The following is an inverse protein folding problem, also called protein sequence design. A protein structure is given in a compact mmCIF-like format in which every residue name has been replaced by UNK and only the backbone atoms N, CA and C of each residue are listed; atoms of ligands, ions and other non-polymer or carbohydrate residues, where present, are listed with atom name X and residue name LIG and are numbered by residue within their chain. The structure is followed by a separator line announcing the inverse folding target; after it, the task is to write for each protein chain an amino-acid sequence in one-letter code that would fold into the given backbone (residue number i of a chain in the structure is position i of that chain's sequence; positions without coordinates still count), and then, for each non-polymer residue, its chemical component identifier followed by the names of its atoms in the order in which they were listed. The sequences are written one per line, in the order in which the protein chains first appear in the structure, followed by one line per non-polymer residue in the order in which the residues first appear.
data_IF_175392353244
#
_entry.id   IF_175392353244
#
_cell.length_a   1.000
_cell.length_b   1.000
_cell.length_c   1.000
_cell.angle_alpha   90.00
_cell.angle_beta   90.00
_cell.angle_gamma   90.00
#
_symmetry.space_group_name_H-M   'P 1'
#
loop_
_entity.id
_entity.type
_entity.pdbx_description
1 polymer ?
#
# COMPACT_ATOMS: atom_id res chain seq x y z
N UNK A 1 15.90 -35.88 -18.40
CA UNK A 1 16.67 -34.69 -17.61
C UNK A 1 16.76 -34.03 -19.36
N UNK A 2 15.59 -32.86 -18.91
CA UNK A 2 15.81 -31.81 -19.79
C UNK A 2 16.83 -30.47 -19.39
N UNK A 3 17.91 -30.28 -20.28
CA UNK A 3 18.87 -29.51 -19.80
C UNK A 3 18.27 -27.90 -19.83
N UNK A 4 18.56 -27.36 -18.67
CA UNK A 4 18.43 -25.94 -18.48
C UNK A 4 18.48 -25.11 -19.92
N UNK A 5 18.28 -24.19 -20.41
CA UNK A 5 18.15 -23.20 -21.25
C UNK A 5 19.12 -22.72 -21.34
N UNK A 6 19.80 -22.51 -22.31
CA UNK A 6 20.97 -21.40 -22.43
C UNK A 6 20.60 -20.12 -21.70
N UNK A 7 19.64 -19.15 -21.55
CA UNK A 7 19.39 -18.34 -20.90
C UNK A 7 19.65 -18.45 -19.48
N UNK A 8 18.81 -19.14 -19.04
CA UNK A 8 19.33 -19.64 -17.60
C UNK A 8 20.57 -19.98 -17.54
N UNK A 9 21.34 -20.85 -17.77
CA UNK A 9 22.29 -21.09 -17.46
C UNK A 9 23.46 -20.28 -17.37
N UNK A 10 23.87 -19.27 -18.36
CA UNK A 10 24.78 -18.21 -18.62
C UNK A 10 24.59 -16.83 -17.61
N UNK A 11 23.31 -16.56 -16.79
CA UNK A 11 23.46 -15.78 -15.22
C UNK A 11 23.68 -16.59 -14.19
N UNK A 12 23.69 -17.99 -14.34
CA UNK A 12 24.10 -19.19 -13.23
C UNK A 12 25.71 -19.16 -13.10
N UNK A 13 25.86 -19.16 -14.62
CA UNK A 13 27.53 -19.97 -14.54
C UNK A 13 28.28 -18.64 -14.27
N UNK A 14 28.18 -17.30 -14.39
CA UNK A 14 28.78 -15.78 -14.24
C UNK A 14 28.47 -15.73 -12.31
N UNK A 15 27.24 -15.82 -12.16
CA UNK A 15 27.14 -15.81 -10.61
C UNK A 15 28.28 -17.35 -9.97
N UNK A 16 28.19 -18.45 -10.32
CA UNK A 16 29.34 -19.44 -9.80
C UNK A 16 30.39 -18.64 -9.75
N UNK A 17 31.17 -18.42 -11.40
CA UNK A 17 32.27 -17.81 -11.26
C UNK A 17 32.77 -16.89 -10.20
N UNK A 18 32.24 -15.69 -9.97
CA UNK A 18 31.68 -14.59 -8.98
C UNK A 18 31.96 -14.99 -7.51
N UNK A 19 31.34 -16.25 -7.01
CA UNK A 19 31.55 -16.66 -5.60
C UNK A 19 32.33 -17.96 -5.38
N UNK A 20 33.51 -18.52 -6.40
CA UNK A 20 34.23 -19.13 -6.50
C UNK A 20 35.65 -17.33 -5.93
N UNK A 21 35.32 -16.99 -7.08
CA UNK A 21 36.65 -15.44 -6.34
C UNK A 21 36.09 -14.53 -5.43
N UNK A 22 35.13 -14.41 -4.86
CA UNK A 22 34.98 -13.45 -4.24
C UNK A 22 35.25 -13.89 -2.67
N UNK A 23 36.28 -14.67 -2.49
CA UNK A 23 36.81 -15.51 -1.57
C UNK A 23 38.29 -15.20 -1.09
N UNK A 24 38.64 -14.72 -2.07
CA UNK A 24 40.25 -14.30 -2.65
C UNK A 24 40.28 -12.70 -1.96
N UNK A 25 41.76 -12.74 -1.57
CA UNK A 25 41.92 -11.76 -0.77
C UNK A 25 42.10 -10.48 -1.87
N UNK A 26 42.10 -10.44 -2.68
CA UNK A 26 41.75 -9.38 -3.99
C UNK A 26 40.64 -8.89 -4.54
N UNK A 27 39.21 -9.62 -3.78
CA UNK A 27 38.09 -9.30 -4.18
C UNK A 27 37.52 -9.05 -3.03
N UNK A 28 38.25 -9.91 -1.98
CA UNK A 28 37.82 -9.53 -0.19
C UNK A 28 37.89 -7.71 0.15
N UNK A 29 39.51 -7.20 -0.07
CA UNK A 29 39.78 -5.90 0.19
C UNK A 29 38.79 -4.74 -0.94
N UNK A 30 38.20 -5.20 -1.66
CA UNK A 30 36.85 -4.70 -2.66
C UNK A 30 35.91 -4.17 -1.85
N UNK A 31 35.64 -5.55 -0.53
CA UNK A 31 34.21 -5.41 -0.53
C UNK A 31 33.83 -4.95 0.85
N UNK A 32 35.08 -5.66 1.64
CA UNK A 32 35.25 -5.51 3.13
C UNK A 32 36.47 -4.69 3.66
N UNK A 33 36.52 -3.75 4.47
CA UNK A 33 37.44 -2.57 4.78
C UNK A 33 38.22 -3.69 5.71
N UNK A 34 39.16 -3.57 5.47
CA UNK A 34 40.49 -4.28 6.42
C UNK A 34 40.27 -3.83 7.62
N UNK A 35 39.44 -3.77 8.94
CA UNK A 35 39.42 -3.56 9.76
C UNK A 35 39.54 -4.89 10.89
N UNK A 36 41.12 -4.73 11.65
CA UNK A 36 41.32 -6.16 12.40
C UNK A 36 40.04 -6.48 12.50
N UNK A 37 39.23 -7.33 12.67
CA UNK A 37 38.42 -8.33 12.88
C UNK A 37 39.23 -9.28 13.37
N UNK A 38 38.74 -9.51 14.81
CA UNK A 38 38.89 -9.73 16.07
C UNK A 38 39.18 -11.56 15.33
N UNK A 39 39.85 -12.24 14.75
CA UNK A 39 39.51 -13.67 14.37
C UNK A 39 39.52 -14.30 15.38
N UNK A 40 39.36 -15.20 15.98
CA UNK A 40 39.02 -16.25 17.13
C UNK A 40 40.14 -16.90 16.98
N UNK A 41 41.05 -17.50 17.15
CA UNK A 41 42.09 -17.88 17.20
C UNK A 41 42.27 -19.23 18.00
N UNK A 42 42.59 -19.98 17.63
CA UNK A 42 42.61 -21.94 17.91
C UNK A 42 41.54 -22.64 17.76
N UNK A 43 40.82 -23.64 18.13
CA UNK A 43 40.04 -24.29 17.79
C UNK A 43 38.83 -24.18 17.41
N UNK A 44 38.28 -22.82 17.38
CA UNK A 44 36.81 -22.42 17.94
C UNK A 44 36.29 -22.69 16.05
N UNK A 45 36.98 -22.22 14.86
CA UNK A 45 36.89 -21.49 13.93
C UNK A 45 36.73 -23.11 12.72
N UNK A 46 37.67 -23.83 13.34
CA UNK A 46 37.57 -25.21 12.90
C UNK A 46 36.82 -26.41 13.52
N UNK A 47 36.28 -25.80 14.69
CA UNK A 47 34.48 -26.49 15.51
C UNK A 47 33.46 -26.20 14.61
N UNK A 48 33.65 -24.86 14.46
CA UNK A 48 32.07 -24.43 13.74
C UNK A 48 32.05 -24.92 12.41
N UNK A 49 33.17 -25.11 11.84
CA UNK A 49 33.33 -25.72 10.20
C UNK A 49 32.76 -27.30 10.32
N UNK A 50 33.03 -27.90 11.62
CA UNK A 50 33.16 -29.39 11.61
C UNK A 50 31.20 -29.27 11.99
N UNK A 51 30.57 -28.50 12.50
CA UNK A 51 29.61 -28.43 12.91
C UNK A 51 28.84 -28.09 11.57
N UNK A 52 28.83 -26.98 10.83
CA UNK A 52 28.81 -26.79 9.46
C UNK A 52 28.60 -27.94 8.81
N UNK A 53 29.70 -28.88 8.31
CA UNK A 53 29.95 -30.18 7.93
C UNK A 53 29.12 -30.92 8.28
N UNK A 54 28.56 -31.56 9.57
CA UNK A 54 27.64 -32.30 10.20
C UNK A 54 26.63 -32.15 9.92
N UNK A 55 25.92 -30.69 9.87
CA UNK A 55 24.74 -30.52 9.71
C UNK A 55 24.30 -30.63 7.61
N UNK A 56 25.10 -30.20 7.36
CA UNK A 56 25.34 -30.55 5.91
C UNK A 56 25.23 -32.41 5.01
N UNK A 57 25.66 -32.87 5.96
CA UNK A 57 26.41 -34.91 6.41
C UNK A 57 24.42 -35.29 6.93
N UNK A 58 23.94 -34.43 7.75
CA UNK A 58 22.81 -34.96 8.42
C UNK A 58 21.91 -34.53 7.63
N UNK A 59 21.49 -33.58 6.85
CA UNK A 59 20.37 -33.36 5.97
C UNK A 59 20.62 -34.34 4.27
N UNK A 60 21.81 -34.45 4.37
CA UNK A 60 21.54 -35.75 3.21
C UNK A 60 21.66 -37.05 3.52
N UNK A 61 21.61 -37.03 4.58
CA UNK A 61 21.48 -38.53 5.07
C UNK A 61 19.98 -38.72 4.91
N UNK A 62 19.56 -37.62 5.39
CA UNK A 62 18.05 -37.39 6.06
C UNK A 62 16.99 -37.55 4.80
N UNK A 63 17.47 -36.64 3.79
CA UNK A 63 16.84 -36.00 2.80
C UNK A 63 17.32 -37.18 1.59
N UNK A 64 18.19 -38.36 1.57
CA UNK A 64 18.19 -38.92 0.69
C UNK A 64 17.52 -39.79 0.49
N UNK A 65 16.39 -39.95 -0.86
CA UNK A 65 15.59 -40.65 -1.42
C UNK A 65 13.71 -40.42 -0.61
N UNK A 66 13.81 -39.28 -0.21
CA UNK A 66 12.46 -39.01 0.45
C UNK A 66 12.00 -37.88 -0.42
N UNK A 67 10.80 -37.57 -0.49
CA UNK A 67 10.01 -36.53 -1.83
C UNK A 67 9.07 -35.60 -1.11
N UNK A 68 9.41 -36.13 0.36
CA UNK A 68 8.05 -35.74 1.35
C UNK A 68 8.98 -34.82 2.80
N UNK A 69 8.91 -33.91 2.98
CA UNK A 69 9.27 -33.82 4.97
C UNK A 69 9.35 -34.61 5.68
N UNK A 70 10.47 -35.46 6.13
CA UNK A 70 10.40 -36.25 7.00
C UNK A 70 9.87 -35.80 8.76
N UNK A 71 10.04 -34.88 8.95
CA UNK A 71 10.00 -34.16 10.19
C UNK A 71 9.01 -32.68 10.11
N UNK A 72 7.61 -33.27 10.06
CA UNK A 72 7.06 -31.90 9.53
C UNK A 72 6.81 -31.05 11.39
N UNK A 73 7.85 -30.28 11.76
CA UNK A 73 7.29 -29.76 13.17
C UNK A 73 6.62 -28.30 12.74
N UNK A 74 5.41 -28.62 13.19
CA UNK A 74 4.23 -27.72 12.97
C UNK A 74 4.00 -25.86 12.78
N UNK A 75 5.21 -25.61 13.68
CA UNK A 75 5.75 -24.24 13.88
C UNK A 75 6.46 -23.82 12.88
N UNK A 76 7.64 -24.51 12.56
CA UNK A 76 8.56 -24.28 11.63
C UNK A 76 7.96 -24.14 10.36
N UNK A 77 6.73 -25.62 9.72
CA UNK A 77 6.21 -25.28 8.54
C UNK A 77 5.36 -24.20 8.45
N UNK A 78 4.69 -23.51 9.53
CA UNK A 78 3.96 -22.52 9.49
C UNK A 78 5.04 -21.13 9.87
N UNK A 79 6.12 -21.05 9.51
CA UNK A 79 6.86 -19.61 9.20
C UNK A 79 6.80 -19.36 11.02
N UNK A 80 6.70 -20.13 11.80
CA UNK A 80 6.47 -19.51 13.25
C UNK A 80 5.21 -18.46 13.71
N UNK A 81 4.29 -18.94 12.43
CA UNK A 81 2.94 -17.98 12.76
C UNK A 81 3.15 -16.41 12.60
N UNK A 82 3.81 -16.10 11.91
CA UNK A 82 4.46 -14.56 12.13
C UNK A 82 3.85 -14.01 10.40
N UNK A 83 3.41 -14.98 9.40
CA UNK A 83 2.73 -14.14 8.24
C UNK A 83 1.35 -14.02 8.72
N UNK A 84 0.85 -15.26 9.86
CA UNK A 84 -0.68 -14.79 10.31
C UNK A 84 -0.78 -13.61 11.22
N UNK A 85 -0.08 -13.38 12.51
CA UNK A 85 0.32 -11.92 13.33
C UNK A 85 0.29 -10.94 12.44
N UNK A 86 0.99 -11.06 11.51
CA UNK A 86 1.05 -9.84 10.35
C UNK A 86 -0.06 -9.57 9.55
N UNK A 87 -0.92 -10.57 9.13
CA UNK A 87 -2.28 -10.42 8.45
C UNK A 87 -2.97 -9.94 9.28
N UNK A 88 -2.80 -10.40 10.80
CA UNK A 88 -4.33 -9.28 12.04
C UNK A 88 -3.84 -8.27 11.78
N UNK A 89 -2.59 -7.80 12.49
CA UNK A 89 -2.02 -6.45 12.63
C UNK A 89 -2.53 -5.81 11.48
N UNK A 90 -2.19 -6.21 10.04
CA UNK A 90 -2.55 -5.39 9.10
C UNK A 90 -4.17 -4.83 8.98
N UNK A 91 -4.76 -6.09 9.22
CA UNK A 91 -6.52 -6.47 9.31
C UNK A 91 -6.99 -4.85 10.03
N UNK A 92 -5.96 -5.01 11.37
CA UNK A 92 -6.78 -4.20 12.24
C UNK A 92 -6.92 -2.45 11.96
N UNK A 93 -5.55 -2.35 11.49
CA UNK A 93 -5.24 -0.80 11.47
C UNK A 93 -6.29 -0.34 9.81
N UNK A 94 -5.93 -1.38 8.90
CA UNK A 94 -6.76 -1.11 7.33
C UNK A 94 -8.09 -0.71 7.90
N UNK A 95 -8.90 -1.68 8.74
CA UNK A 95 -10.16 -1.46 8.87
C UNK A 95 -10.77 -0.73 10.27
N UNK A 96 -9.50 0.01 10.89
CA UNK A 96 -9.59 1.01 11.40
C UNK A 96 -9.62 2.80 10.22
N UNK A 97 -8.92 2.72 9.47
CA UNK A 97 -8.67 3.79 8.44
C UNK A 97 -9.95 3.58 7.54
N UNK A 98 -10.26 2.29 7.30
CA UNK A 98 -11.48 2.34 6.15
C UNK A 98 -12.69 2.44 6.80
N UNK A 99 -12.95 2.61 8.22
CA UNK A 99 -14.09 2.72 8.81
C UNK A 99 -14.20 4.61 9.00
N UNK A 100 -12.94 5.12 9.49
CA UNK A 100 -12.94 6.57 9.51
C UNK A 100 -13.02 7.34 8.06
N UNK A 101 -12.81 6.74 6.85
CA UNK A 101 -13.00 7.18 5.70
C UNK A 101 -13.89 6.94 5.27
N UNK A 102 -14.78 6.13 5.63
CA UNK A 102 -16.58 5.91 5.36
C UNK A 102 -16.99 6.33 6.19
N UNK A 103 -16.51 7.24 7.42
CA UNK A 103 -17.50 8.10 8.04
C UNK A 103 -17.36 9.15 7.72
N UNK A 104 -16.33 9.64 7.40
CA UNK A 104 -15.91 10.99 6.20
C UNK A 104 -16.92 11.09 5.52
N UNK A 105 -16.75 10.13 4.63
CA UNK A 105 -17.52 10.40 3.08
C UNK A 105 -19.16 10.51 3.78
N UNK A 106 -19.91 9.27 4.13
CA UNK A 106 -21.27 9.43 5.14
C UNK A 106 -21.39 10.75 5.29
N UNK A 107 -20.92 11.64 6.03
CA UNK A 107 -20.81 12.72 6.95
C UNK A 107 -21.14 13.77 6.16
N UNK A 108 -19.62 14.24 5.31
CA UNK A 108 -19.11 15.38 4.26
C UNK A 108 -19.86 15.46 3.00
N UNK A 109 -19.91 14.03 2.12
CA UNK A 109 -20.07 13.84 0.99
C UNK A 109 -21.65 13.84 0.59
N UNK A 110 -21.83 12.41 1.77
CA UNK A 110 -23.48 12.22 1.43
C UNK A 110 -24.30 13.12 1.72
N UNK A 111 -24.27 13.31 3.34
CA UNK A 111 -24.71 13.96 3.46
C UNK A 111 -24.80 15.58 3.75
N UNK A 112 -24.09 16.06 3.99
CA UNK A 112 -23.64 17.89 3.16
C UNK A 112 -23.76 18.26 2.23
N UNK A 113 -22.69 17.61 1.38
CA UNK A 113 -22.83 18.21 0.14
C UNK A 113 -23.98 17.21 -1.16
N UNK A 114 -24.16 16.15 -0.89
CA UNK A 114 -25.46 16.09 -2.04
C UNK A 114 -26.68 15.91 -1.51
N UNK A 115 -26.96 15.40 -0.17
CA UNK A 115 -28.45 15.66 0.47
C UNK A 115 -28.74 17.01 0.71
N UNK A 116 -27.74 17.68 1.71
CA UNK A 116 -27.78 18.99 1.97
C UNK A 116 -27.87 19.95 0.77
N UNK A 117 -27.17 19.96 -0.17
CA UNK A 117 -27.47 20.91 -1.34
C UNK A 117 -28.84 20.24 -1.73
N UNK A 118 -29.22 18.95 -1.98
CA UNK A 118 -30.06 19.33 -2.67
C UNK A 118 -31.61 19.94 -2.27
N UNK A 119 -31.48 19.54 -0.71
CA UNK A 119 -32.55 19.73 0.04
C UNK A 119 -32.91 21.47 0.17
N UNK A 120 -31.47 22.26 -0.01
CA UNK A 120 -31.70 23.52 -0.20
C UNK A 120 -31.87 24.06 -1.50
N UNK A 121 -31.68 23.44 -2.72
CA UNK A 121 -32.15 24.21 -4.30
C UNK A 121 -33.87 24.06 -4.09
N UNK A 122 -33.84 22.79 -3.21
CA UNK A 122 -35.76 22.06 -3.60
C UNK A 122 -36.73 23.13 -2.48
N UNK A 123 -35.90 23.70 -0.96
CA UNK A 123 -36.31 24.81 -0.35
C UNK A 123 -36.36 26.33 -1.11
N UNK A 124 -35.36 26.12 -1.87
CA UNK A 124 -35.21 27.86 -2.33
C UNK A 124 -36.63 27.59 -3.51
N UNK A 125 -36.03 26.67 -4.70
CA UNK A 125 -37.23 26.53 -5.31
C UNK A 125 -39.09 26.64 -5.17
N UNK A 126 -39.39 25.48 -3.84
CA UNK A 126 -40.69 25.67 -2.96
C UNK A 126 -41.34 27.23 -2.78
N UNK A 127 -40.06 27.61 -2.24
CA UNK A 127 -40.31 29.05 -1.44
C UNK A 127 -40.39 29.99 -2.79
N UNK A 128 -39.88 30.45 -3.88
CA UNK A 128 -39.86 30.91 -5.24
C UNK A 128 -41.37 30.60 -6.18
N UNK A 129 -41.71 28.98 -5.96
CA UNK A 129 -42.85 28.72 -6.30
C UNK A 129 -44.03 29.01 -5.65
N UNK A 130 -43.68 29.24 -4.55
CA UNK A 130 -45.05 29.73 -3.32
C UNK A 130 -45.23 31.12 -3.87
N UNK A 131 -43.82 32.04 -4.21
CA UNK A 131 -44.41 33.35 -4.44
C UNK A 131 -45.16 33.47 -6.03
N UNK A 132 -45.42 32.38 -6.56
CA UNK A 132 -46.16 32.54 -7.73
C UNK A 132 -47.61 32.63 -7.70
N UNK A 133 -48.70 33.76 -7.49
CA UNK A 133 -49.63 33.65 -6.93
C UNK A 133 -50.61 33.76 -7.69
N UNK A 134 -50.50 33.20 -8.83
CA UNK A 134 -51.65 33.91 -9.89
C UNK A 134 -51.85 34.97 -10.28
N UNK A 135 -52.00 36.12 -9.81
CA UNK A 135 -53.06 37.64 -9.52
C UNK A 135 -51.68 38.28 -10.37
N UNK A 136 -52.51 38.12 -11.43
CA UNK A 136 -52.49 39.72 -12.83
C UNK A 136 -51.96 40.84 -12.34
N UNK A 137 -52.87 41.62 -11.55
CA UNK A 137 -52.20 42.78 -10.80
C UNK A 137 -50.79 42.51 -10.21
N UNK A 138 -50.18 41.53 -9.35
CA UNK A 138 -49.18 41.36 -8.88
C UNK A 138 -48.47 41.64 -9.89
N UNK A 139 -48.24 41.00 -10.72
CA UNK A 139 -47.55 40.65 -11.49
C UNK A 139 -47.25 42.17 -12.38
N UNK A 140 -48.17 43.04 -12.51
CA UNK A 140 -48.33 44.09 -13.17
C UNK A 140 -47.48 45.30 -11.93
N UNK A 141 -47.80 45.12 -11.59
CA UNK A 141 -46.63 45.92 -10.05
C UNK A 141 -45.60 45.63 -10.20
N UNK A 142 -45.47 44.26 -10.33
CA UNK A 142 -43.90 44.28 -10.09
C UNK A 142 -42.83 44.07 -10.98
N UNK A 143 -43.94 44.01 -12.59
CA UNK A 143 -43.10 44.90 -14.21
C UNK A 143 -43.15 45.95 -13.90
N UNK A 144 -43.61 46.98 -13.24
CA UNK A 144 -43.33 48.63 -12.77
C UNK A 144 -42.62 48.74 -12.37
N UNK A 145 -42.24 48.07 -10.96
CA UNK A 145 -41.08 48.22 -9.94
C UNK A 145 -39.63 47.47 -10.69
N UNK A 146 -39.82 46.65 -11.36
CA UNK A 146 -38.30 45.99 -12.42
C UNK A 146 -38.66 47.04 -13.39
N UNK A 147 -38.76 47.67 -14.33
CA UNK A 147 -38.76 48.77 -15.15
C UNK A 147 -38.26 50.20 -14.42
N UNK A 148 -38.79 50.46 -13.07
CA UNK A 148 -37.86 51.70 -12.62
C UNK A 148 -36.55 51.11 -12.34
N UNK A 149 -36.79 50.09 -11.35
CA UNK A 149 -35.43 49.76 -11.14
C UNK A 149 -33.99 49.40 -11.91
N UNK A 150 -34.61 48.98 -13.36
CA UNK A 150 -33.55 48.69 -14.44
C UNK A 150 -33.24 50.48 -14.61
N UNK A 151 -34.14 51.19 -15.05
CA UNK A 151 -34.11 52.89 -15.34
C UNK A 151 -32.60 53.53 -14.52
N UNK A 152 -33.36 53.20 -13.10
CA UNK A 152 -32.17 53.66 -12.04
C UNK A 152 -30.90 52.77 -11.91
N UNK A 153 -30.69 51.75 -12.31
CA UNK A 153 -29.09 51.23 -12.59
C UNK A 153 -28.41 51.78 -13.39
N UNK A 154 -29.28 51.73 -14.93
CA UNK A 154 -28.56 52.35 -15.79
C UNK A 154 -28.11 53.93 -15.54
N UNK A 155 -29.29 54.48 -15.44
CA UNK A 155 -28.84 56.05 -14.79
C UNK A 155 -27.70 56.03 -14.16
N UNK A 156 -27.48 55.55 -12.79
CA UNK A 156 -26.63 55.61 -11.95
C UNK A 156 -25.32 54.77 -12.59
N UNK A 157 -24.99 54.10 -13.92
CA UNK A 157 -23.64 53.27 -14.42
C UNK A 157 -23.40 54.28 -15.59
N UNK A 158 -24.10 54.88 -16.01
CA UNK A 158 -24.36 55.95 -17.48
C UNK A 158 -23.53 57.44 -16.76
N UNK A 159 -24.36 57.92 -15.74
CA UNK A 159 -23.79 59.24 -14.62
C UNK A 159 -22.51 59.17 -13.76
#
# INVERSE_FOLDING_TARGET
AKEVPPLMLVPLLVLTIGAIFAGQTFSYSWFVDPKDIPHTKGALPFILTAIGVAGIVSGFFLYRGRDQEPYPVQVLARKFYLDEIYIILVRIFQDAVAWVAKKIDELLIDGLLVRGGARLVTEIGSMLRGMQSGNLQGYAFLFGVGVILVLYIINAAIG
#
